data_IF_590490438287
#
_entry.id   IF_590490438287
#
_cell.length_a   1.000
_cell.length_b   1.000
_cell.length_c   1.000
_cell.angle_alpha   90.00
_cell.angle_beta   90.00
_cell.angle_gamma   90.00
#
_symmetry.space_group_name_H-M   'P 1'
#
loop_
_entity.id
_entity.type
_entity.pdbx_description
1 polymer ?
#
# COMPACT_ATOMS: atom_id res chain seq x y z
N UNK A 1 -3.33 -17.79 11.09
CA UNK A 1 -3.03 -16.46 11.03
C UNK A 1 -3.14 -15.50 12.03
N UNK A 2 -4.91 -15.40 12.62
CA UNK A 2 -4.98 -14.65 13.25
C UNK A 2 -4.93 -14.97 14.97
N UNK A 3 -4.97 -16.19 15.21
CA UNK A 3 -4.61 -16.15 16.77
C UNK A 3 -2.99 -16.06 16.81
N UNK A 4 -2.48 -16.25 16.20
CA UNK A 4 -0.74 -16.38 16.09
C UNK A 4 -0.20 -14.61 16.22
N UNK A 5 -1.10 -14.10 15.73
CA UNK A 5 -1.05 -12.55 15.32
C UNK A 5 -1.65 -11.84 16.93
N UNK A 6 -2.59 -12.46 17.40
CA UNK A 6 -3.47 -11.64 18.16
C UNK A 6 -2.43 -11.79 19.65
N UNK A 7 -1.45 -13.22 19.75
CA UNK A 7 -0.57 -13.41 20.66
C UNK A 7 0.37 -12.83 20.74
N UNK A 8 1.04 -12.35 19.29
CA UNK A 8 2.13 -11.46 19.24
C UNK A 8 1.93 -10.03 19.82
N UNK A 9 0.94 -9.39 19.50
CA UNK A 9 0.34 -8.16 20.03
C UNK A 9 -0.27 -8.22 21.43
N UNK A 10 -0.50 -8.83 22.01
CA UNK A 10 -0.40 -9.22 23.16
C UNK A 10 0.99 -8.68 23.80
N UNK A 11 1.48 -9.57 23.24
CA UNK A 11 3.09 -9.29 24.03
C UNK A 11 3.87 -8.25 23.10
N UNK A 12 3.22 -7.42 22.45
CA UNK A 12 3.63 -5.94 21.88
C UNK A 12 4.51 -6.15 20.92
N UNK A 13 4.81 -7.36 20.28
CA UNK A 13 5.73 -7.62 19.44
C UNK A 13 5.19 -7.48 18.10
N UNK A 14 5.68 -5.95 17.40
CA UNK A 14 5.77 -5.38 16.05
C UNK A 14 6.16 -6.61 15.34
N UNK A 15 7.30 -6.79 14.98
CA UNK A 15 8.25 -7.53 13.90
C UNK A 15 7.82 -8.50 14.02
N UNK A 16 7.36 -9.62 15.13
CA UNK A 16 6.65 -11.10 15.23
C UNK A 16 5.61 -10.84 14.30
N UNK A 17 4.65 -9.91 14.81
CA UNK A 17 3.35 -9.91 13.59
C UNK A 17 3.65 -9.75 12.61
N UNK A 18 4.18 -8.99 12.01
CA UNK A 18 4.60 -8.81 10.51
C UNK A 18 5.21 -10.46 10.04
N UNK A 19 5.71 -11.28 10.64
CA UNK A 19 6.63 -12.37 10.39
C UNK A 19 5.45 -13.70 10.11
N UNK A 20 4.26 -13.14 10.84
CA UNK A 20 2.63 -14.19 10.32
C UNK A 20 2.21 -13.74 8.96
N UNK A 21 2.05 -12.57 8.65
CA UNK A 21 1.87 -12.07 7.26
C UNK A 21 2.79 -12.21 6.22
N UNK A 22 2.35 -13.53 5.25
CA UNK A 22 3.44 -13.76 4.34
C UNK A 22 3.00 -13.12 3.31
N UNK A 23 4.43 -13.06 2.02
CA UNK A 23 4.02 -12.23 0.85
C UNK A 23 2.46 -12.97 0.28
N UNK A 24 2.31 -13.68 0.16
CA UNK A 24 1.34 -14.86 -0.41
C UNK A 24 -0.21 -14.15 -0.14
N UNK A 25 -0.15 -13.67 1.46
CA UNK A 25 -1.74 -13.21 2.38
C UNK A 25 -1.28 -11.95 2.18
N UNK A 26 -0.53 -11.11 2.07
CA UNK A 26 0.16 -9.85 1.35
C UNK A 26 -0.68 -9.43 0.37
N UNK A 27 -0.31 -10.17 -1.11
CA UNK A 27 -0.86 -9.85 -2.25
C UNK A 27 -2.05 -9.61 -2.37
N UNK A 28 -3.24 -10.55 -1.38
CA UNK A 28 -4.49 -10.63 -1.64
C UNK A 28 -5.03 -9.10 -1.34
N UNK A 29 -4.32 -8.30 -0.75
CA UNK A 29 -4.94 -6.96 -0.06
C UNK A 29 -4.00 -5.97 -0.42
N UNK A 30 -2.70 -5.89 -1.10
CA UNK A 30 -2.17 -4.66 -1.61
C UNK A 30 -2.16 -5.10 -2.79
N UNK A 31 -1.66 -4.09 -3.49
CA UNK A 31 -0.78 -3.35 -4.56
C UNK A 31 0.88 -3.33 -4.46
N UNK A 32 1.35 -4.24 -4.96
CA UNK A 32 2.88 -3.94 -4.69
C UNK A 32 3.65 -3.72 -6.27
N UNK A 33 5.08 -3.01 -6.14
CA UNK A 33 5.66 -3.13 -7.63
C UNK A 33 6.76 -1.83 -7.51
N UNK A 34 7.63 -1.70 -7.91
CA UNK A 34 8.40 -0.38 -8.99
C UNK A 34 7.37 0.78 -8.91
N UNK A 35 8.27 1.91 -8.27
CA UNK A 35 7.00 3.30 -8.16
C UNK A 35 6.54 3.53 -9.33
N UNK A 36 7.13 3.05 -10.54
CA UNK A 36 7.01 3.63 -11.88
C UNK A 36 6.00 2.73 -12.73
N UNK A 37 5.35 1.61 -11.92
CA UNK A 37 4.18 0.89 -12.33
C UNK A 37 3.12 1.05 -11.45
N UNK A 38 3.25 1.54 -10.15
CA UNK A 38 2.14 1.31 -9.40
C UNK A 38 0.83 2.03 -9.73
N UNK A 39 1.07 2.97 -10.71
CA UNK A 39 -0.03 3.70 -11.24
C UNK A 39 -1.06 1.87 -12.42
N UNK A 40 0.16 1.77 -13.38
CA UNK A 40 -0.62 0.59 -13.92
C UNK A 40 -1.22 -0.58 -13.18
N UNK A 41 -0.65 -1.06 -12.26
CA UNK A 41 -0.73 -1.88 -11.45
C UNK A 41 -2.20 -1.76 -11.12
N UNK A 42 -2.51 -0.31 -10.18
CA UNK A 42 -3.62 0.25 -9.34
C UNK A 42 -4.39 0.05 -10.76
N UNK A 43 -4.72 0.65 -11.81
CA UNK A 43 -5.53 0.30 -13.10
C UNK A 43 -5.82 -0.97 -13.10
N UNK A 44 -5.24 -1.86 -13.15
CA UNK A 44 -5.23 -3.39 -13.43
C UNK A 44 -6.09 -4.03 -12.06
N UNK A 45 -5.53 -3.69 -11.14
CA UNK A 45 -6.56 -4.25 -9.69
C UNK A 45 -7.55 -3.89 -9.79
N UNK A 46 -8.22 -2.12 -9.58
CA UNK A 46 -9.54 -1.75 -9.77
C UNK A 46 -9.99 -1.56 -11.12
N UNK A 47 -9.91 -1.91 -12.18
CA UNK A 47 -10.87 -1.28 -13.30
C UNK A 47 -12.08 -1.57 -13.85
N UNK A 48 -12.64 -0.52 -13.62
CA UNK A 48 -14.52 -1.31 -13.49
C UNK A 48 -14.76 -1.85 -12.16
N UNK A 49 -13.62 -1.46 -10.89
CA UNK A 49 -14.54 -1.78 -9.91
C UNK A 49 -14.57 -0.43 -9.20
N UNK A 50 -13.40 0.59 -9.09
CA UNK A 50 -13.35 1.78 -8.21
C UNK A 50 -13.55 2.79 -8.76
N UNK A 51 -14.53 3.66 -8.34
CA UNK A 51 -14.45 4.85 -9.02
C UNK A 51 -13.69 6.10 -8.46
N UNK A 52 -12.58 5.85 -7.29
CA UNK A 52 -11.89 6.67 -7.01
C UNK A 52 -10.41 6.36 -5.95
N UNK A 53 -9.58 5.91 -6.18
CA UNK A 53 -8.25 5.72 -5.55
C UNK A 53 -7.73 6.81 -4.51
N UNK A 54 -6.88 6.77 -3.84
CA UNK A 54 -6.91 7.44 -2.16
C UNK A 54 -5.24 7.14 -1.56
N UNK A 55 -4.58 8.16 -2.18
CA UNK A 55 -3.36 7.65 -1.64
C UNK A 55 -3.55 7.99 0.07
N UNK A 56 -3.76 7.58 1.15
CA UNK A 56 -4.45 7.48 2.80
C UNK A 56 -2.49 8.07 3.45
N UNK A 57 -1.91 7.62 2.90
CA UNK A 57 -0.27 7.93 3.46
C UNK A 57 0.31 8.89 2.91
N UNK A 58 -0.34 9.61 1.84
CA UNK A 58 0.72 10.48 1.00
C UNK A 58 0.89 11.62 1.81
N UNK A 59 0.05 12.49 2.71
CA UNK A 59 0.26 13.56 3.26
C UNK A 59 1.14 13.59 4.64
N UNK A 60 1.51 12.10 5.03
CA UNK A 60 2.30 11.09 6.09
C UNK A 60 3.61 11.69 5.58
N UNK A 61 3.68 10.68 4.35
CA UNK A 61 5.12 10.77 3.39
C UNK A 61 5.33 12.45 3.04
N UNK A 62 4.76 13.05 2.90
CA UNK A 62 5.06 14.50 2.66
C UNK A 62 5.63 15.08 3.62
N UNK A 63 4.83 14.75 4.48
CA UNK A 63 5.12 15.43 6.02
C UNK A 63 6.55 15.13 6.44
N UNK A 64 6.90 13.74 6.26
CA UNK A 64 8.53 13.09 6.70
C UNK A 64 9.32 13.54 5.46
N UNK A 65 9.17 13.28 3.89
CA UNK A 65 9.77 14.04 3.03
C UNK A 65 9.07 14.82 1.95
N UNK A 66 9.20 16.01 1.93
CA UNK A 66 8.46 16.95 0.97
C UNK A 66 8.95 16.59 -0.44
N UNK A 67 10.24 15.68 -0.71
CA UNK A 67 10.32 15.46 -1.92
C UNK A 67 9.63 14.21 -2.81
N UNK A 68 9.03 13.58 -1.57
CA UNK A 68 8.10 12.29 -1.92
C UNK A 68 6.66 12.35 -2.31
N UNK A 69 6.04 13.77 -2.12
CA UNK A 69 5.26 14.58 -3.02
C UNK A 69 4.77 14.48 -4.79
N UNK A 70 6.21 14.31 -5.03
CA UNK A 70 6.40 14.58 -6.60
C UNK A 70 6.12 12.90 -7.50
N UNK A 71 6.77 11.86 -6.35
CA UNK A 71 6.47 10.43 -6.44
C UNK A 71 5.38 10.31 -6.37
N UNK A 72 4.42 10.70 -5.83
CA UNK A 72 2.93 10.58 -5.63
C UNK A 72 2.08 10.83 -6.33
N UNK A 73 2.71 12.25 -6.97
CA UNK A 73 1.51 13.25 -8.19
C UNK A 73 2.28 12.05 -9.20
N UNK A 74 3.00 11.71 -9.79
CA UNK A 74 3.34 10.62 -10.69
C UNK A 74 2.14 9.87 -10.83
N UNK A 75 1.96 8.44 -9.54
CA UNK A 75 1.09 7.78 -9.17
C UNK A 75 -0.34 8.25 -9.94
N UNK A 76 -0.73 9.74 -9.23
CA UNK A 76 -1.77 10.13 -8.83
C UNK A 76 -2.08 10.59 -10.95
N UNK A 77 -1.16 11.37 -11.36
CA UNK A 77 -0.99 11.38 -12.62
C UNK A 77 -1.77 9.88 -13.58
N UNK A 78 -1.26 9.22 -13.62
CA UNK A 78 -1.32 7.91 -14.31
C UNK A 78 -2.47 7.25 -13.87
N UNK A 79 -3.47 7.54 -12.82
CA UNK A 79 -4.40 6.70 -12.29
C UNK A 79 -5.55 7.92 -12.80
N UNK A 80 -5.17 9.21 -12.65
CA UNK A 80 -6.31 9.79 -12.90
C UNK A 80 -6.90 10.17 -14.45
N UNK A 81 -5.58 9.79 -15.40
CA UNK A 81 -5.76 9.83 -17.03
C UNK A 81 -4.80 8.69 -17.25
N UNK A 82 -5.62 7.82 -17.54
CA UNK A 82 -5.00 6.26 -18.22
C UNK A 82 -4.85 6.51 -19.43
#
# INVERSE_FOLDING_TARGET
TTDRIRERQRARDLAGMAAEVSDELLDHFVVTGPRSELADKILERYQGLATRVVSYFGGLDWTNDPSALNAWADVARGVTNP
#
